data_IF_136894141067
#
_entry.id   IF_136894141067
#
_cell.length_a   1.000
_cell.length_b   1.000
_cell.length_c   1.000
_cell.angle_alpha   90.00
_cell.angle_beta   90.00
_cell.angle_gamma   90.00
#
_symmetry.space_group_name_H-M   'P 1'
#
loop_
_entity.id
_entity.type
_entity.pdbx_description
1 polymer ?
#
# COMPACT_ATOMS: atom_id res chain seq x y z
N UNK A 1 14.62 3.11 -6.04
CA UNK A 1 14.87 2.81 -4.68
C UNK A 1 13.95 1.44 -4.43
N UNK A 2 14.72 0.20 -4.23
CA UNK A 2 13.63 -1.12 -3.93
C UNK A 2 14.19 -1.12 -2.79
N UNK A 3 13.00 -1.60 -1.82
CA UNK A 3 13.25 -1.68 -0.22
C UNK A 3 12.45 -3.25 -0.18
N UNK A 4 12.78 -4.52 0.03
CA UNK A 4 12.86 -6.06 0.00
C UNK A 4 12.78 -6.78 1.57
N UNK A 5 11.96 -7.06 2.37
CA UNK A 5 12.14 -8.24 3.54
C UNK A 5 12.21 -6.97 4.50
N UNK A 6 11.75 -5.61 4.33
CA UNK A 6 12.25 -4.72 5.23
C UNK A 6 11.04 -4.45 6.44
N UNK A 7 11.33 -4.15 7.35
CA UNK A 7 10.59 -4.45 8.47
C UNK A 7 11.38 -2.94 10.04
N UNK A 8 10.67 -2.77 10.93
CA UNK A 8 11.20 -2.13 12.49
C UNK A 8 10.68 -0.72 12.29
N UNK A 9 10.45 0.07 11.13
CA UNK A 9 10.19 1.62 10.28
C UNK A 9 8.71 1.80 10.34
N UNK A 10 8.21 2.58 10.83
CA UNK A 10 6.48 2.60 10.73
C UNK A 10 6.25 4.14 9.38
N UNK A 11 7.29 4.88 9.23
CA UNK A 11 7.25 5.83 7.99
C UNK A 11 8.61 5.62 7.59
N UNK A 12 8.17 6.02 6.11
CA UNK A 12 9.18 6.38 4.74
C UNK A 12 9.15 7.86 4.51
N UNK A 13 9.77 8.77 4.80
CA UNK A 13 9.91 10.04 4.35
C UNK A 13 11.01 10.54 2.73
N UNK A 14 10.38 10.30 1.92
CA UNK A 14 10.99 10.64 0.74
C UNK A 14 11.14 12.01 0.03
N UNK A 15 11.54 13.12 0.99
CA UNK A 15 12.08 14.07 0.41
C UNK A 15 12.65 14.43 -0.73
N UNK A 16 13.68 13.45 -1.46
CA UNK A 16 14.35 13.71 -2.44
C UNK A 16 13.44 14.26 -3.65
N UNK A 17 14.61 15.10 -4.56
CA UNK A 17 14.14 15.52 -5.56
C UNK A 17 14.47 14.39 -6.31
N UNK A 18 15.20 13.92 -6.46
CA UNK A 18 16.33 12.91 -7.26
C UNK A 18 15.92 11.49 -7.76
N UNK A 19 14.73 11.11 -6.62
CA UNK A 19 14.47 9.39 -6.29
C UNK A 19 13.14 10.10 -7.18
N UNK A 20 12.66 8.91 -8.24
CA UNK A 20 11.19 9.36 -9.11
C UNK A 20 10.59 7.57 -8.87
N UNK A 21 11.19 6.79 -8.59
CA UNK A 21 10.98 5.65 -8.40
C UNK A 21 10.97 4.78 -7.10
N UNK A 22 10.07 4.39 -5.98
CA UNK A 22 9.78 3.74 -5.41
C UNK A 22 9.50 2.24 -5.50
N UNK A 23 10.15 1.26 -5.38
CA UNK A 23 9.78 0.06 -4.45
C UNK A 23 9.18 -1.19 -3.56
N UNK A 24 8.44 -1.16 -3.11
CA UNK A 24 8.14 -1.87 -1.73
C UNK A 24 7.98 -3.16 -1.84
N UNK A 25 8.97 -4.10 -1.24
CA UNK A 25 8.03 -5.86 -1.47
C UNK A 25 8.35 -6.16 -0.50
N UNK A 26 7.39 -7.25 0.20
CA UNK A 26 7.64 -7.89 1.67
C UNK A 26 7.74 -7.23 2.72
N UNK A 27 7.02 -6.30 3.04
CA UNK A 27 7.34 -5.29 4.26
C UNK A 27 6.82 -5.78 5.70
N UNK A 28 7.47 -6.17 6.55
CA UNK A 28 6.56 -6.69 8.05
C UNK A 28 6.82 -5.72 9.02
N UNK A 29 5.72 -5.70 9.56
CA UNK A 29 5.58 -5.04 10.74
C UNK A 29 5.11 -5.91 12.20
N UNK A 30 5.95 -5.94 12.67
CA UNK A 30 6.29 -6.49 14.06
C UNK A 30 5.22 -5.96 15.02
N UNK A 31 4.65 -6.75 15.98
CA UNK A 31 3.61 -6.20 17.24
C UNK A 31 3.09 -4.77 17.02
N UNK A 32 2.29 -4.81 15.99
CA UNK A 32 0.96 -4.34 16.17
C UNK A 32 -0.46 -4.34 16.32
N UNK A 33 -0.83 -4.00 17.51
CA UNK A 33 -2.54 -4.41 17.70
C UNK A 33 -3.10 -3.97 16.50
N UNK A 34 -4.35 -4.24 16.28
CA UNK A 34 -5.26 -4.40 15.13
C UNK A 34 -5.75 -3.10 15.52
N UNK A 35 -5.53 -2.88 13.38
CA UNK A 35 -6.42 -1.30 13.80
C UNK A 35 -4.85 -0.46 13.67
N UNK A 36 -3.55 -0.60 13.14
CA UNK A 36 -2.50 0.61 13.56
C UNK A 36 -2.13 0.29 12.05
N UNK A 37 -1.81 1.67 11.39
CA UNK A 37 -0.85 1.72 10.61
C UNK A 37 0.49 1.37 10.30
N UNK A 38 0.53 0.02 9.53
CA UNK A 38 2.44 -0.25 9.70
C UNK A 38 3.40 0.91 8.44
N UNK A 39 2.86 1.38 7.73
CA UNK A 39 3.90 2.17 6.67
C UNK A 39 2.85 3.38 6.38
N UNK A 40 3.59 4.17 6.86
CA UNK A 40 3.29 5.31 6.11
C UNK A 40 4.31 5.75 4.95
N UNK A 41 3.98 6.47 4.14
CA UNK A 41 5.25 6.77 2.90
C UNK A 41 4.87 7.88 2.66
N UNK A 42 5.66 8.79 2.60
CA UNK A 42 5.56 10.42 1.98
C UNK A 42 6.51 10.82 1.10
N UNK A 43 5.90 10.83 -0.23
CA UNK A 43 6.65 11.32 -1.19
C UNK A 43 6.49 12.09 -2.09
N UNK A 44 6.67 13.63 -1.90
CA UNK A 44 6.21 14.70 -2.99
C UNK A 44 6.70 14.55 -4.20
N UNK A 45 7.75 14.20 -4.74
CA UNK A 45 8.69 13.69 -6.03
C UNK A 45 8.14 12.80 -6.91
N UNK A 46 7.48 11.52 -5.72
CA UNK A 46 7.61 10.45 -6.88
C UNK A 46 7.12 10.16 -8.00
N UNK A 47 7.36 9.35 -8.69
CA UNK A 47 6.92 9.61 -10.00
C UNK A 47 6.45 7.83 -10.12
N UNK A 48 6.68 7.01 -9.66
CA UNK A 48 6.38 5.65 -10.07
C UNK A 48 6.64 5.27 -8.42
N UNK A 49 5.40 4.48 -7.82
CA UNK A 49 5.04 3.30 -6.92
C UNK A 49 4.86 2.07 -6.82
N UNK A 50 5.81 0.59 -6.84
CA UNK A 50 5.32 -0.37 -6.72
C UNK A 50 5.29 -1.13 -5.30
N UNK A 51 3.99 -1.62 -5.31
CA UNK A 51 3.87 -2.12 -3.56
C UNK A 51 3.61 -3.49 -3.85
N UNK A 52 4.13 -4.55 -3.42
CA UNK A 52 3.97 -5.91 -3.32
C UNK A 52 4.54 -6.83 -2.48
N UNK A 53 3.59 -8.16 -2.59
CA UNK A 53 4.26 -9.31 -1.54
C UNK A 53 3.17 -9.54 -0.44
N UNK A 54 4.09 -9.74 0.81
CA UNK A 54 3.33 -10.34 2.30
C UNK A 54 3.46 -8.64 2.78
N UNK A 55 1.99 -8.15 2.81
CA UNK A 55 1.58 -6.76 3.32
C UNK A 55 0.14 -6.91 4.24
N UNK A 56 0.56 -7.12 5.27
CA UNK A 56 -0.62 -6.88 6.23
C UNK A 56 -2.18 -6.43 5.89
N UNK A 57 -2.93 -6.40 5.63
CA UNK A 57 -4.18 -5.43 5.61
C UNK A 57 -4.31 -4.16 5.99
N UNK A 58 -4.84 -3.35 5.33
CA UNK A 58 -4.91 -2.26 5.36
C UNK A 58 -3.60 -0.81 6.18
N UNK A 59 -2.75 -1.96 5.82
CA UNK A 59 -1.52 -1.08 7.24
C UNK A 59 -0.50 -0.24 6.44
N UNK A 60 -0.39 0.88 4.92
CA UNK A 60 -0.19 1.52 5.02
C UNK A 60 -0.48 2.56 3.99
N UNK A 61 -0.58 3.96 4.26
CA UNK A 61 -0.83 5.19 3.99
C UNK A 61 0.09 5.61 3.07
N UNK A 62 -0.83 6.21 1.84
CA UNK A 62 -0.26 7.17 0.77
C UNK A 62 -0.20 8.51 1.14
N UNK A 63 0.67 9.71 1.36
CA UNK A 63 0.84 10.50 2.03
C UNK A 63 1.79 11.66 1.28
N UNK A 64 0.88 12.93 0.36
CA UNK A 64 1.67 13.85 -0.66
C UNK A 64 2.27 13.12 -1.45
N UNK A 65 1.54 12.37 -2.79
CA UNK A 65 1.53 11.38 -3.54
C UNK A 65 1.70 11.97 -5.08
N UNK A 66 1.49 13.68 -5.01
CA UNK A 66 0.77 14.46 -6.10
C UNK A 66 1.40 14.23 -7.59
N UNK A 67 2.56 13.98 -7.14
CA UNK A 67 3.95 13.92 -8.79
C UNK A 67 3.26 12.43 -9.26
N UNK A 68 2.67 11.94 -8.77
CA UNK A 68 2.90 10.02 -8.87
C UNK A 68 2.04 9.98 -10.44
N UNK A 69 2.85 9.10 -11.23
CA UNK A 69 1.98 9.07 -12.91
C UNK A 69 1.72 7.27 -12.75
N UNK A 70 2.42 6.76 -12.27
CA UNK A 70 2.65 4.94 -12.46
C UNK A 70 2.40 4.60 -10.95
N UNK A 71 1.47 3.41 -10.53
CA UNK A 71 0.93 2.92 -9.45
C UNK A 71 1.44 1.31 -9.86
N UNK A 72 1.45 0.25 -9.28
CA UNK A 72 1.78 -1.01 -9.02
C UNK A 72 1.24 -1.36 -7.70
N UNK A 73 -0.15 -1.93 -7.13
CA UNK A 73 -0.48 -2.76 -5.95
C UNK A 73 -1.14 -3.92 -6.23
N UNK A 74 0.07 -5.05 -6.00
CA UNK A 74 -0.12 -5.87 -6.07
C UNK A 74 0.53 -7.27 -4.41
N UNK A 75 -0.39 -7.06 -3.48
CA UNK A 75 -0.22 -7.41 -2.31
C UNK A 75 -1.21 -8.78 -1.76
N UNK A 76 -0.52 -9.49 -1.09
CA UNK A 76 -1.34 -10.62 -0.30
C UNK A 76 -2.46 -9.89 0.94
N UNK A 77 -3.97 -9.84 1.02
CA UNK A 77 -4.98 -9.65 1.93
C UNK A 77 -5.13 -11.09 2.09
N UNK A 78 -5.32 -11.16 3.35
CA UNK A 78 -5.50 -12.50 4.37
C UNK A 78 -6.72 -12.18 4.94
N UNK A 79 -7.91 -13.00 4.24
CA UNK A 79 -9.25 -12.77 4.84
C UNK A 79 -9.06 -13.96 5.97
N UNK A 80 -9.95 -13.55 7.11
CA UNK A 80 -10.23 -14.58 8.52
C UNK A 80 -11.53 -15.32 7.75
N UNK A 81 -11.65 -16.83 8.32
CA UNK A 81 -13.29 -17.30 7.38
C UNK A 81 -13.72 -16.97 8.73
N UNK A 82 -13.40 -17.21 9.92
CA UNK A 82 -14.66 -16.28 11.05
C UNK A 82 -15.30 -15.18 10.91
N UNK A 83 -14.28 -13.46 10.08
CA UNK A 83 -15.30 -12.69 9.97
C UNK A 83 -15.53 -12.34 9.12
N UNK A 84 -15.57 -13.19 7.52
CA UNK A 84 -15.36 -12.62 6.62
C UNK A 84 -16.42 -11.27 5.80
N UNK A 85 -17.95 -11.21 6.71
CA UNK A 85 -18.25 -9.95 6.19
C UNK A 85 -17.49 -8.74 6.61
N UNK A 86 -17.20 -8.63 7.89
CA UNK A 86 -16.15 -7.68 8.22
C UNK A 86 -15.15 -7.16 7.46
N UNK A 87 -14.48 -8.19 7.05
CA UNK A 87 -13.46 -8.22 6.25
C UNK A 87 -13.42 -7.77 4.87
N UNK A 88 -14.54 -8.24 4.15
CA UNK A 88 -15.20 -7.65 3.04
C UNK A 88 -15.35 -6.28 3.16
N UNK A 89 -16.06 -5.98 3.85
CA UNK A 89 -16.04 -3.85 3.95
C UNK A 89 -14.97 -3.66 4.69
N UNK A 90 -13.92 -4.50 5.04
CA UNK A 90 -12.72 -3.45 5.69
C UNK A 90 -12.12 -3.22 3.88
N UNK A 91 -11.69 -4.50 3.12
CA UNK A 91 -11.30 -4.30 1.68
C UNK A 91 -12.24 -3.48 1.21
N UNK A 92 -13.21 -3.38 1.08
CA UNK A 92 -13.88 -2.33 -0.30
C UNK A 92 -13.60 -1.09 0.45
N UNK A 93 -13.87 -0.55 1.42
CA UNK A 93 -13.15 0.39 2.65
C UNK A 93 -11.83 0.75 2.14
N UNK A 94 -10.64 -0.05 2.02
CA UNK A 94 -9.42 0.25 1.51
C UNK A 94 -8.94 0.50 0.28
N UNK A 95 -10.09 -0.68 -0.41
CA UNK A 95 -10.05 -0.41 -1.86
C UNK A 95 -10.64 1.44 -2.30
N UNK A 96 -11.70 1.67 -1.40
CA UNK A 96 -12.39 3.07 -2.09
C UNK A 96 -11.28 4.50 -1.29
N UNK A 97 -10.42 4.26 -0.18
CA UNK A 97 -10.00 4.91 -0.09
C UNK A 97 -8.58 5.34 -0.78
N UNK A 98 -7.98 4.03 -1.31
CA UNK A 98 -6.94 4.02 -2.28
C UNK A 98 -7.20 4.30 -3.85
N UNK A 99 -8.41 4.46 -4.44
CA UNK A 99 -8.91 4.64 -5.46
C UNK A 99 -8.94 6.53 -5.37
N UNK A 100 -9.97 7.01 -4.01
CA UNK A 100 -9.62 8.58 -4.28
C UNK A 100 -8.29 9.09 -4.08
N UNK A 101 -7.49 8.56 -3.46
CA UNK A 101 -5.77 8.97 -2.98
C UNK A 101 -5.55 8.76 -4.19
N UNK A 102 -5.11 8.03 -5.51
CA UNK A 102 -4.73 7.57 -6.37
C UNK A 102 -5.52 8.35 -7.56
N UNK A 103 -6.15 8.95 -7.75
CA UNK A 103 -7.81 9.80 -9.00
C UNK A 103 -6.89 10.00 -9.78
N UNK A 104 -5.50 10.91 -9.36
CA UNK A 104 -4.82 11.77 -10.71
C UNK A 104 -3.46 10.46 -10.78
N UNK A 105 -3.11 9.30 -10.52
CA UNK A 105 -1.91 8.75 -11.61
C UNK A 105 -2.86 8.61 -12.66
N UNK A 106 -1.74 8.16 -13.54
CA UNK A 106 -2.15 8.02 -14.93
C UNK A 106 -2.38 6.80 -15.10
N UNK A 107 -1.54 5.86 -14.69
CA UNK A 107 -1.55 4.51 -14.65
C UNK A 107 -1.69 3.76 -13.14
N UNK A 108 -2.67 2.77 -13.12
CA UNK A 108 -2.68 2.18 -11.40
C UNK A 108 -2.85 0.45 -12.03
N UNK A 109 -2.04 -0.07 -11.35
CA UNK A 109 -2.28 -1.62 -12.13
C UNK A 109 -2.68 -1.77 -10.15
N UNK A 110 -3.70 -2.85 -10.71
CA UNK A 110 -4.18 -3.80 -9.10
C UNK A 110 -4.12 -5.51 -9.10
N UNK A 111 -3.57 -5.69 -8.60
CA UNK A 111 -3.09 -7.26 -8.61
C UNK A 111 -4.73 -7.77 -8.06
N UNK A 112 -4.45 -9.59 -8.38
CA UNK A 112 -6.00 -9.98 -8.60
C UNK A 112 -6.80 -9.97 -6.78
N UNK A 113 -5.79 -9.71 -6.08
CA UNK A 113 -6.59 -9.40 -4.81
C UNK A 113 -8.05 -8.60 -4.66
N UNK A 114 -8.00 -7.51 -5.75
CA UNK A 114 -9.15 -6.14 -5.72
C UNK A 114 -10.41 -6.93 -6.90
N UNK A 115 -10.22 -8.07 -7.28
CA UNK A 115 -11.48 -8.88 -7.75
C UNK A 115 -11.80 -10.21 -7.75
N UNK A 116 -11.12 -10.74 -6.30
CA UNK A 116 -10.88 -11.88 -5.85
C UNK A 116 -11.93 -12.22 -4.94
N UNK A 117 -13.26 -12.69 -5.63
CA UNK A 117 -14.25 -13.35 -4.52
C UNK A 117 -13.73 -14.86 -3.31
N UNK A 118 -13.50 -14.62 -2.32
CA UNK A 118 -12.68 -15.74 -1.67
C UNK A 118 -13.65 -16.74 -0.91
#
# INVERSE_FOLDING_TARGET
>A
MELYGCWGFTRLDIGSTSLRKLVVGDYWAFWRRENQIALEIFAPNLQSLGIFGKIHRNRFRLMNIQSLDDCYLNFEVKTSVEDYNNDFEELRYMVGELLDRLRHVKKLTMGNWCIQVT
#
